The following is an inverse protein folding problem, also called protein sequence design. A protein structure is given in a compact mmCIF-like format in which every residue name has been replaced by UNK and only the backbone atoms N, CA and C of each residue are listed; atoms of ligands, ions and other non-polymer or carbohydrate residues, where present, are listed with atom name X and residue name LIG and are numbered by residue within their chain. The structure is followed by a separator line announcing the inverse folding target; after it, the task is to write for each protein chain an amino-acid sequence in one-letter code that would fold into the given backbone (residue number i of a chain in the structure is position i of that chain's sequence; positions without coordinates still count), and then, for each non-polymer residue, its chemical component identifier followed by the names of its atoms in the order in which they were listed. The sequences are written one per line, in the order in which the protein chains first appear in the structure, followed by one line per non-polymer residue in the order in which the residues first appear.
data_IF_101010174802
#
_entry.id   IF_101010174802
#
_cell.length_a   1.000
_cell.length_b   1.000
_cell.length_c   1.000
_cell.angle_alpha   90.00
_cell.angle_beta   90.00
_cell.angle_gamma   90.00
#
_symmetry.space_group_name_H-M   'P 1'
#
loop_
_entity.id
_entity.type
_entity.pdbx_description
1 polymer ?
#
# COMPACT_ATOMS: atom_id res chain seq x y z
N UNK A 1 -10.19 13.98 -20.49
CA UNK A 1 -10.90 12.73 -20.89
C UNK A 1 -10.38 11.44 -20.36
N UNK A 2 -8.45 11.21 -19.63
CA UNK A 2 -8.23 10.73 -18.95
C UNK A 2 -9.09 10.01 -17.72
N UNK A 3 -9.58 10.83 -16.71
CA UNK A 3 -9.82 10.71 -15.85
C UNK A 3 -11.35 9.90 -15.63
N UNK A 4 -12.09 9.97 -16.67
CA UNK A 4 -13.55 9.23 -17.41
C UNK A 4 -12.57 7.90 -17.55
N UNK A 5 -12.07 7.73 -18.17
CA UNK A 5 -11.16 6.16 -18.32
C UNK A 5 -10.67 5.25 -17.00
N UNK A 6 -9.96 6.05 -16.23
CA UNK A 6 -9.39 5.59 -15.07
C UNK A 6 -10.75 5.33 -13.68
N UNK A 7 -11.13 6.38 -13.78
CA UNK A 7 -12.73 5.76 -13.06
C UNK A 7 -13.63 4.35 -13.78
N UNK A 8 -14.01 4.47 -14.75
CA UNK A 8 -14.04 3.16 -15.28
C UNK A 8 -13.36 1.68 -15.07
N UNK A 9 -11.68 1.88 -15.19
CA UNK A 9 -10.98 0.70 -14.79
C UNK A 9 -11.16 0.22 -13.30
N UNK A 10 -11.14 1.72 -12.61
CA UNK A 10 -11.60 1.22 -10.92
C UNK A 10 -12.88 0.30 -10.82
N UNK A 11 -14.08 1.34 -11.65
CA UNK A 11 -15.60 1.12 -11.04
C UNK A 11 -15.62 -0.92 -11.70
N UNK A 12 -14.78 -0.90 -12.55
CA UNK A 12 -14.77 -2.16 -13.38
C UNK A 12 -14.29 -3.51 -12.27
N UNK A 13 -13.03 -3.04 -11.45
CA UNK A 13 -12.26 -3.85 -10.41
C UNK A 13 -12.97 -3.79 -9.20
N UNK A 14 -13.75 -3.16 -8.81
CA UNK A 14 -14.94 -3.17 -8.00
C UNK A 14 -15.97 -4.05 -7.96
N UNK A 15 -16.26 -3.87 -9.02
CA UNK A 15 -17.45 -4.58 -9.49
C UNK A 15 -17.25 -5.85 -9.36
N UNK A 16 -15.65 -6.23 -10.21
CA UNK A 16 -15.32 -7.64 -10.18
C UNK A 16 -14.79 -8.13 -8.66
N UNK A 17 -14.47 -7.48 -7.93
CA UNK A 17 -13.87 -7.74 -6.30
C UNK A 17 -15.10 -7.87 -6.00
N UNK A 18 -16.51 -7.48 -5.78
CA UNK A 18 -17.73 -7.37 -5.45
C UNK A 18 -18.42 -8.89 -5.63
N UNK A 19 -17.89 -9.41 -6.83
CA UNK A 19 -18.75 -10.60 -7.66
C UNK A 19 -17.83 -11.97 -7.13
N UNK A 20 -16.40 -11.81 -6.33
CA UNK A 20 -15.99 -13.03 -5.63
C UNK A 20 -16.28 -13.53 -4.62
N UNK A 21 -16.38 -14.82 -4.57
CA UNK A 21 -16.71 -15.49 -3.34
C UNK A 21 -15.88 -15.27 -2.32
N UNK A 22 -16.51 -15.26 -1.26
CA UNK A 22 -15.74 -14.85 0.10
C UNK A 22 -14.22 -15.34 0.75
N UNK A 23 -13.90 -16.62 -0.11
CA UNK A 23 -12.44 -17.33 0.28
C UNK A 23 -11.83 -16.72 -0.67
N UNK A 24 -12.03 -16.10 -2.01
CA UNK A 24 -11.31 -15.34 -2.63
C UNK A 24 -10.54 -13.72 -2.39
N UNK A 25 -12.13 -13.25 -1.87
CA UNK A 25 -11.74 -11.79 -1.15
C UNK A 25 -11.20 -12.29 -0.16
N UNK A 26 -10.81 -12.76 1.25
CA UNK A 26 -9.85 -13.03 2.01
C UNK A 26 -8.55 -13.36 1.72
N UNK A 27 -8.63 -13.90 0.56
CA UNK A 27 -6.93 -13.89 -0.02
C UNK A 27 -6.39 -12.51 -0.98
N UNK A 28 -7.64 -11.81 -0.92
CA UNK A 28 -7.01 -10.53 -1.70
C UNK A 28 -7.06 -9.63 -0.59
N UNK A 29 -7.56 -9.73 0.89
CA UNK A 29 -7.65 -8.54 1.55
C UNK A 29 -5.73 -8.81 2.45
N UNK A 30 -6.00 -10.39 2.69
CA UNK A 30 -4.58 -10.56 3.15
C UNK A 30 -3.39 -9.94 2.59
N UNK A 31 -3.18 -9.77 1.13
CA UNK A 31 -2.17 -9.83 0.00
C UNK A 31 -2.30 -8.05 0.73
N UNK A 32 -3.27 -7.50 0.47
CA UNK A 32 -3.03 -6.05 0.60
C UNK A 32 -3.19 -6.02 1.84
N UNK A 33 -3.32 -6.43 3.25
CA UNK A 33 -3.25 -6.65 4.43
C UNK A 33 -1.12 -6.72 4.56
N UNK A 34 -0.88 -7.54 4.18
CA UNK A 34 0.80 -8.01 4.08
C UNK A 34 1.34 -6.86 3.92
N UNK A 35 1.25 -6.19 2.11
CA UNK A 35 2.13 -5.39 1.83
C UNK A 35 1.91 -4.28 2.02
N UNK A 36 0.97 -3.46 3.02
CA UNK A 36 0.92 -2.75 3.72
C UNK A 36 1.53 -2.55 4.54
N UNK A 37 1.96 -3.75 5.58
CA UNK A 37 2.13 -4.07 6.82
C UNK A 37 4.05 -3.67 6.70
N UNK A 38 4.27 -4.60 5.44
CA UNK A 38 5.33 -4.46 5.33
C UNK A 38 6.06 -2.82 4.63
N UNK A 39 5.51 -2.75 3.73
CA UNK A 39 5.02 -0.96 3.82
C UNK A 39 5.92 -0.15 4.60
N UNK A 40 5.04 -0.12 5.37
CA UNK A 40 4.57 0.52 6.87
C UNK A 40 6.46 0.01 7.91
N UNK A 41 6.71 -1.13 7.83
CA UNK A 41 7.91 -1.48 8.69
C UNK A 41 9.28 -1.31 7.37
N UNK A 42 9.37 -0.96 6.09
CA UNK A 42 9.91 -0.27 5.39
C UNK A 42 10.25 1.19 5.54
N UNK A 43 9.01 1.87 5.36
CA UNK A 43 9.37 3.55 5.99
C UNK A 43 9.67 3.94 7.30
N UNK A 44 9.63 3.16 8.37
CA UNK A 44 9.84 3.14 9.70
C UNK A 44 11.39 3.02 9.78
N UNK A 45 11.92 1.78 9.06
CA UNK A 45 13.22 1.14 8.85
C UNK A 45 13.97 2.58 7.98
N UNK A 46 13.64 2.87 6.83
CA UNK A 46 13.77 4.11 6.20
C UNK A 46 13.97 5.45 6.77
N UNK A 47 13.04 5.57 7.72
CA UNK A 47 12.60 6.98 8.23
C UNK A 47 14.00 6.87 9.75
N UNK A 48 14.02 5.75 10.51
CA UNK A 48 14.84 5.39 11.27
C UNK A 48 16.46 5.77 11.10
N UNK A 49 16.77 5.81 10.39
CA UNK A 49 17.89 5.92 9.19
C UNK A 49 18.15 7.04 9.06
N UNK A 50 17.04 8.32 8.35
CA UNK A 50 17.03 9.09 8.27
C UNK A 50 17.60 10.38 9.41
N UNK A 51 16.71 9.35 10.22
CA UNK A 51 16.88 10.85 11.69
C UNK A 51 17.93 10.44 12.32
N UNK A 52 18.47 8.98 11.97
CA UNK A 52 19.64 8.86 12.56
C UNK A 52 21.02 9.72 12.30
N UNK A 53 20.90 9.67 10.69
CA UNK A 53 22.04 10.15 10.16
C UNK A 53 21.90 11.90 10.28
N UNK A 54 20.95 12.14 10.81
CA UNK A 54 20.85 13.32 10.90
C UNK A 54 20.85 13.89 12.26
N UNK A 55 20.41 13.34 13.29
CA UNK A 55 21.24 13.77 14.75
C UNK A 55 22.69 13.19 15.05
N UNK A 56 23.23 12.49 14.08
CA UNK A 56 24.68 12.03 13.72
C UNK A 56 25.50 13.72 13.76
N UNK A 57 24.89 13.84 12.07
CA UNK A 57 25.58 15.29 11.57
C UNK A 57 25.52 16.66 12.06
N UNK A 58 24.85 16.79 13.23
CA UNK A 58 24.39 17.80 13.86
C UNK A 58 24.75 17.71 15.34
N UNK A 59 25.20 16.59 15.53
CA UNK A 59 26.09 16.22 17.28
C UNK A 59 27.76 16.26 16.92
N UNK A 60 27.88 15.77 15.81
CA UNK A 60 29.25 15.70 15.29
C UNK A 60 29.60 17.20 14.42
#
# INVERSE_FOLDING_TARGET
MNTKKENFIIDLAINKYQLLSTKEKSIINLGITLFLVTSVIGSFYSGGEIIGTFLYNISH
#
